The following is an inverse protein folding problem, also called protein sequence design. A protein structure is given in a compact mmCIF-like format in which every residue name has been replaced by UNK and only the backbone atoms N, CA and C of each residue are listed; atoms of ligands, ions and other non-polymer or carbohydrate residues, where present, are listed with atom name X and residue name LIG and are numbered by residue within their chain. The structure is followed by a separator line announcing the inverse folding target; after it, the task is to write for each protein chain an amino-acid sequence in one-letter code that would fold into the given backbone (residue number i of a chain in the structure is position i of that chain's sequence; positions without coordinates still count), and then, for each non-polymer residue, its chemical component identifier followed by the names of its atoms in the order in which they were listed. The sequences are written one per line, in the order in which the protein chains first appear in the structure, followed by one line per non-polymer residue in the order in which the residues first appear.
data_IF_176027650757
#
_entry.id   IF_176027650757
#
_cell.length_a   1.000
_cell.length_b   1.000
_cell.length_c   1.000
_cell.angle_alpha   90.00
_cell.angle_beta   90.00
_cell.angle_gamma   90.00
#
_symmetry.space_group_name_H-M   'P 1'
#
loop_
_entity.id
_entity.type
_entity.pdbx_description
1 polymer ?
#
# COMPACT_ATOMS: atom_id res chain seq x y z
N UNK A 1 2.72 -5.89 6.26
CA UNK A 1 1.33 -5.29 6.27
C UNK A 1 1.66 -4.15 7.33
N UNK A 2 0.34 -3.78 7.14
CA UNK A 2 0.32 -2.72 7.96
C UNK A 2 0.43 -2.41 9.33
N UNK A 3 -0.56 -2.88 10.05
CA UNK A 3 -0.33 -3.92 11.20
C UNK A 3 1.16 -3.92 11.53
N UNK A 4 2.36 -4.74 10.70
CA UNK A 4 3.30 -5.18 11.03
C UNK A 4 4.17 -3.69 11.20
N UNK A 5 3.66 -3.01 10.17
CA UNK A 5 4.57 -1.92 10.31
C UNK A 5 3.91 -0.64 11.05
N UNK A 6 2.94 -0.72 11.74
CA UNK A 6 2.98 0.02 13.01
C UNK A 6 3.37 -0.91 14.36
N UNK A 7 3.24 -1.82 14.37
CA UNK A 7 3.99 -2.80 15.80
C UNK A 7 5.84 -2.22 15.78
N UNK A 8 6.53 -2.53 13.84
CA UNK A 8 7.90 -1.94 14.04
C UNK A 8 8.29 -0.15 14.40
N UNK A 9 6.70 0.22 14.10
CA UNK A 9 7.09 1.81 14.27
C UNK A 9 6.49 1.84 16.45
N UNK A 10 6.32 1.06 16.65
CA UNK A 10 5.29 1.09 18.05
C UNK A 10 6.83 1.02 18.92
N UNK A 11 7.56 0.02 18.21
CA UNK A 11 8.63 -0.28 19.51
C UNK A 11 9.94 0.68 18.94
N UNK A 12 10.14 1.55 17.62
CA UNK A 12 10.79 2.68 17.91
C UNK A 12 10.37 3.39 18.44
N UNK A 13 8.96 4.21 18.38
CA UNK A 13 8.71 5.27 19.37
C UNK A 13 8.43 4.75 20.42
N UNK A 14 8.69 3.83 21.53
CA UNK A 14 9.07 3.76 22.92
C UNK A 14 10.38 3.77 23.10
N UNK A 15 11.03 3.74 22.02
CA UNK A 15 12.78 3.89 22.38
C UNK A 15 13.23 5.13 22.73
N UNK A 16 12.65 6.36 22.37
CA UNK A 16 12.78 7.62 22.23
C UNK A 16 11.29 8.67 22.28
N UNK A 17 11.80 9.86 23.42
CA UNK A 17 11.04 10.92 23.86
C UNK A 17 10.07 11.45 22.33
N UNK A 18 9.03 10.79 21.73
CA UNK A 18 8.38 11.02 20.43
C UNK A 18 8.12 13.04 20.72
N UNK A 19 8.77 13.44 19.55
CA UNK A 19 8.29 14.93 19.18
C UNK A 19 6.65 14.96 19.33
N UNK A 20 5.98 16.16 19.96
CA UNK A 20 4.15 16.03 20.29
C UNK A 20 3.65 15.60 18.63
N UNK A 21 4.13 16.19 17.72
CA UNK A 21 3.79 16.03 15.97
C UNK A 21 3.76 14.92 16.05
N UNK A 22 4.63 14.13 15.74
CA UNK A 22 4.66 12.96 15.66
C UNK A 22 4.21 11.55 16.21
N UNK A 23 3.92 12.11 17.98
CA UNK A 23 2.65 11.37 18.70
C UNK A 23 1.49 11.58 18.49
N UNK A 24 0.87 12.80 17.93
CA UNK A 24 -0.38 12.75 17.67
C UNK A 24 -0.20 12.29 16.12
N UNK A 25 0.53 12.15 14.95
CA UNK A 25 0.28 11.55 14.01
C UNK A 25 0.22 9.60 14.28
N UNK A 26 0.98 9.07 15.08
CA UNK A 26 0.98 7.82 15.66
C UNK A 26 -0.35 7.63 16.19
N UNK A 27 -0.73 8.39 16.99
CA UNK A 27 -2.10 7.96 17.39
C UNK A 27 -3.24 7.94 16.47
N UNK A 28 -3.01 8.80 15.87
CA UNK A 28 -3.89 8.69 13.92
C UNK A 28 -3.92 7.52 13.28
N UNK A 29 -2.80 6.88 13.14
CA UNK A 29 -2.19 5.67 12.28
C UNK A 29 -2.78 4.63 13.32
N UNK A 30 -3.01 4.93 14.34
CA UNK A 30 -3.19 3.31 15.45
C UNK A 30 -5.14 3.91 15.13
N UNK A 31 -5.43 4.94 15.29
CA UNK A 31 -7.21 4.96 14.91
C UNK A 31 -7.79 4.76 13.55
N UNK A 32 -6.92 4.85 13.14
CA UNK A 32 -7.33 5.01 11.39
C UNK A 32 -7.00 3.45 10.94
N UNK A 33 -6.03 2.66 11.68
CA UNK A 33 -5.95 0.52 11.66
C UNK A 33 -7.17 0.22 12.18
N UNK A 34 -7.51 0.52 13.33
CA UNK A 34 -8.53 -0.20 14.28
C UNK A 34 -9.70 0.15 13.25
N UNK A 35 -9.90 1.66 12.50
CA UNK A 35 -11.68 1.60 12.19
C UNK A 35 -11.43 1.03 10.23
N UNK A 36 -10.04 0.61 9.68
CA UNK A 36 -10.12 -0.21 8.68
C UNK A 36 -10.18 -1.73 9.09
N UNK A 37 -9.99 -1.58 10.37
CA UNK A 37 -10.41 -3.51 10.30
C UNK A 37 -11.77 -4.13 10.73
N UNK A 38 -12.83 -2.60 11.66
CA UNK A 38 -13.53 -2.82 11.69
C UNK A 38 -14.26 -2.43 10.58
N UNK A 39 -14.23 -1.56 9.31
CA UNK A 39 -15.04 -1.56 8.03
C UNK A 39 -14.53 -2.92 7.30
N UNK A 40 -13.83 -3.23 7.34
CA UNK A 40 -13.32 -4.54 6.72
C UNK A 40 -14.12 -5.69 7.27
N UNK A 41 -14.73 -5.64 8.44
CA UNK A 41 -15.14 -6.85 9.30
C UNK A 41 -16.83 -6.81 8.83
N UNK A 42 -16.92 -5.45 8.80
CA UNK A 42 -18.73 -5.29 8.53
C UNK A 42 -18.72 -5.29 6.69
N UNK A 43 -18.01 -5.26 5.85
CA UNK A 43 -17.81 -5.00 3.85
C UNK A 43 -18.35 -6.15 3.82
N UNK A 44 -19.45 -6.10 2.83
CA UNK A 44 -19.95 -7.28 2.17
C UNK A 44 -20.26 -6.69 0.59
N UNK A 45 -20.20 -5.61 0.23
CA UNK A 45 -20.36 -4.75 -1.22
C UNK A 45 -18.60 -4.68 -1.94
N UNK A 46 -18.55 -4.64 -3.10
CA UNK A 46 -17.63 -3.78 -3.14
C UNK A 46 -17.06 -2.19 -3.26
N UNK A 47 -18.19 -1.46 -2.98
CA UNK A 47 -18.13 -0.22 -2.35
C UNK A 47 -17.50 -0.12 -1.17
N UNK A 48 -17.90 -1.13 -0.37
CA UNK A 48 -17.29 -0.90 1.38
C UNK A 48 -16.12 -1.14 1.58
N UNK A 49 -15.35 -1.78 0.10
CA UNK A 49 -13.59 -2.48 0.11
C UNK A 49 -13.00 -0.36 -0.26
N UNK A 50 -13.83 0.35 -0.98
CA UNK A 50 -13.25 1.66 -1.43
C UNK A 50 -13.60 2.86 -0.12
N UNK A 51 -14.20 2.32 0.59
CA UNK A 51 -14.38 3.33 1.87
C UNK A 51 -13.24 2.31 3.01
N UNK A 52 -13.17 1.48 3.24
CA UNK A 52 -11.47 0.94 3.55
C UNK A 52 -10.45 1.14 3.01
N UNK A 53 -10.14 1.44 1.85
CA UNK A 53 -8.87 1.63 0.97
C UNK A 53 -8.56 3.12 1.21
N UNK A 54 -9.91 3.78 1.20
CA UNK A 54 -9.31 5.28 1.94
C UNK A 54 -8.95 5.15 3.47
N UNK A 55 -9.46 4.77 4.31
CA UNK A 55 -9.13 4.60 5.95
C UNK A 55 -7.69 3.98 5.38
N UNK A 56 -7.42 2.95 5.07
CA UNK A 56 -5.89 2.69 5.28
C UNK A 56 -5.25 3.16 3.91
N UNK A 57 -5.76 5.00 3.29
CA UNK A 57 -4.47 5.47 3.03
C UNK A 57 -3.87 6.35 3.76
N UNK A 58 -5.12 7.19 4.73
CA UNK A 58 -5.01 8.09 6.07
C UNK A 58 -4.36 6.96 7.33
N UNK A 59 -4.41 5.70 7.51
CA UNK A 59 -3.28 5.25 8.16
C UNK A 59 -1.89 5.81 7.79
N UNK A 60 -1.96 4.82 6.61
CA UNK A 60 -0.35 5.14 5.94
C UNK A 60 -0.11 6.32 5.84
N UNK A 61 -0.74 7.29 5.53
CA UNK A 61 -0.25 9.08 5.49
C UNK A 61 0.48 9.28 7.14
N UNK A 62 -0.56 9.14 7.94
CA UNK A 62 0.14 9.65 9.25
C UNK A 62 0.82 8.47 9.69
N UNK A 63 1.28 7.46 9.48
CA UNK A 63 2.53 6.72 9.21
C UNK A 63 4.12 7.20 8.35
N UNK A 64 3.76 7.62 7.58
CA UNK A 64 4.78 8.50 6.90
C UNK A 64 5.29 9.68 7.59
N UNK A 65 3.80 10.23 7.93
CA UNK A 65 3.75 11.90 8.72
C UNK A 65 5.11 11.29 10.24
N UNK A 66 4.87 10.49 11.08
CA UNK A 66 5.34 10.18 11.78
C UNK A 66 7.34 9.87 11.75
N UNK A 67 7.39 9.08 9.98
CA UNK A 67 8.97 9.02 10.09
C UNK A 67 9.71 10.02 9.54
N UNK A 68 8.41 10.71 8.81
CA UNK A 68 8.64 12.51 8.36
C UNK A 68 9.66 12.81 9.73
N UNK A 69 8.64 13.48 10.59
CA UNK A 69 9.20 14.10 11.78
C UNK A 69 10.07 13.67 12.45
N UNK A 70 10.62 12.29 12.45
CA UNK A 70 11.45 11.51 12.78
C UNK A 70 13.07 11.56 12.40
N UNK A 71 12.96 12.36 11.15
CA UNK A 71 13.73 11.92 9.93
C UNK A 71 14.23 13.83 9.78
N UNK A 72 13.49 14.42 10.32
CA UNK A 72 13.85 15.74 10.38
C UNK A 72 13.30 16.61 9.02
N UNK A 73 12.75 15.60 8.39
CA UNK A 73 11.87 15.87 6.95
C UNK A 73 10.47 16.40 6.71
N UNK A 74 10.33 17.09 5.90
CA UNK A 74 9.19 17.78 5.98
C UNK A 74 7.64 16.82 5.77
N UNK A 75 6.42 16.93 6.45
CA UNK A 75 5.56 16.34 6.24
C UNK A 75 5.02 15.73 5.14
N UNK A 76 4.66 14.32 4.58
CA UNK A 76 3.83 14.25 3.35
C UNK A 76 2.58 15.45 3.07
N UNK A 77 2.60 15.23 1.68
CA UNK A 77 1.52 15.82 1.11
C UNK A 77 0.54 14.50 0.72
N UNK A 78 -0.71 15.13 0.88
CA UNK A 78 -2.04 14.46 0.97
C UNK A 78 -1.55 14.20 -1.06
N UNK A 79 -0.94 12.90 -1.30
CA UNK A 79 -1.13 13.00 -2.90
C UNK A 79 -1.50 11.14 -3.09
N UNK A 80 -1.21 11.00 -4.03
CA UNK A 80 -2.05 8.81 -4.56
C UNK A 80 -0.64 8.51 -3.87
N UNK A 81 -0.87 7.18 -3.86
CA UNK A 81 0.09 5.93 -3.08
C UNK A 81 1.23 6.10 -3.56
N UNK A 82 2.37 5.55 -3.17
CA UNK A 82 3.67 5.20 -3.80
C UNK A 82 3.01 4.32 -5.33
N UNK A 83 3.51 4.33 -6.26
CA UNK A 83 3.50 3.78 -7.78
C UNK A 83 4.11 2.41 -7.51
N UNK A 84 5.36 1.90 -6.90
CA UNK A 84 6.01 0.99 -6.81
C UNK A 84 5.08 0.04 -5.98
N UNK A 85 4.28 0.52 -4.85
CA UNK A 85 3.55 -0.23 -3.87
C UNK A 85 3.18 0.70 -2.90
N UNK A 86 1.57 0.37 -2.97
CA UNK A 86 0.86 1.32 -2.50
C UNK A 86 1.24 1.03 -0.60
N UNK A 87 1.54 -0.09 -0.39
CA UNK A 87 2.27 -0.41 0.83
C UNK A 87 3.31 0.33 1.48
N UNK A 88 3.56 1.73 0.87
CA UNK A 88 4.87 2.30 1.20
C UNK A 88 4.04 3.75 1.73
N UNK A 89 2.85 3.99 1.24
CA UNK A 89 2.11 5.33 1.33
C UNK A 89 2.06 6.12 0.57
N UNK A 90 1.89 7.19 0.99
CA UNK A 90 1.85 8.49 0.13
C UNK A 90 2.76 8.92 -0.81
N UNK A 91 2.85 9.00 -1.74
CA UNK A 91 4.08 9.92 -3.02
C UNK A 91 4.43 11.39 -2.11
N UNK A 92 5.97 11.10 -2.51
CA UNK A 92 6.67 12.43 -2.05
C UNK A 92 6.60 13.50 -3.29
N UNK A 93 7.52 13.26 -4.50
CA UNK A 93 7.95 13.14 -5.92
C UNK A 93 7.35 12.73 -6.92
N UNK A 94 7.44 13.24 -8.04
CA UNK A 94 7.11 12.92 -9.36
C UNK A 94 8.50 12.67 -10.13
N UNK A 95 8.94 11.26 -10.37
CA UNK A 95 10.11 10.76 -11.23
C UNK A 95 9.81 10.48 -12.83
N UNK A 96 10.72 10.62 -13.15
CA UNK A 96 10.83 9.69 -14.60
C UNK A 96 11.48 8.39 -14.66
N UNK A 97 10.12 7.52 -15.02
CA UNK A 97 10.86 5.66 -15.07
C UNK A 97 10.52 5.31 -16.31
N UNK A 98 11.65 4.40 -16.01
CA UNK A 98 11.15 3.40 -17.30
C UNK A 98 11.41 2.08 -17.27
N UNK A 99 10.38 1.10 -16.99
CA UNK A 99 10.51 -0.56 -16.76
C UNK A 99 11.67 -1.12 -18.11
N UNK A 100 12.37 -2.13 -17.50
CA UNK A 100 13.37 -2.78 -18.56
C UNK A 100 12.86 -2.94 -20.21
N UNK A 101 11.68 -2.97 -20.32
CA UNK A 101 11.02 -3.50 -21.37
C UNK A 101 9.49 -2.35 -21.93
N UNK A 102 9.53 -1.39 -20.80
CA UNK A 102 8.38 -0.46 -21.32
C UNK A 102 9.17 0.76 -21.64
N UNK A 103 7.93 1.89 -22.42
CA UNK A 103 8.52 3.24 -22.09
C UNK A 103 8.39 3.77 -20.87
N UNK A 104 9.40 4.95 -21.16
CA UNK A 104 9.45 6.20 -19.98
C UNK A 104 8.62 6.71 -19.69
N UNK A 105 8.06 7.05 -18.17
CA UNK A 105 6.71 7.69 -17.69
C UNK A 105 7.11 8.42 -16.88
N UNK A 106 6.06 9.45 -16.43
CA UNK A 106 6.23 9.90 -15.27
C UNK A 106 5.64 9.21 -13.97
N UNK A 107 6.00 8.92 -12.82
CA UNK A 107 5.42 8.30 -11.65
C UNK A 107 5.50 9.10 -10.60
N UNK A 108 4.54 8.60 -9.93
CA UNK A 108 4.27 9.47 -8.19
C UNK A 108 5.24 8.42 -7.39
N UNK A 109 6.22 8.80 -6.41
CA UNK A 109 6.63 7.78 -5.98
C UNK A 109 7.36 7.97 -4.48
N UNK A 110 7.15 6.98 -3.39
CA UNK A 110 7.52 7.36 -2.23
C UNK A 110 8.79 8.04 -1.85
N UNK A 111 9.66 8.74 -0.41
CA UNK A 111 10.55 9.01 -0.35
C UNK A 111 11.73 7.68 -0.54
N UNK A 112 11.21 6.62 0.14
CA UNK A 112 12.26 5.64 0.39
C UNK A 112 12.92 4.88 -1.15
N UNK A 113 11.51 4.52 -2.01
CA UNK A 113 11.98 4.59 -4.04
C UNK A 113 12.35 5.85 -4.20
N UNK A 114 12.12 6.69 -4.22
CA UNK A 114 13.12 7.99 -4.77
C UNK A 114 14.42 8.02 -4.69
N UNK A 115 15.00 7.61 -2.84
CA UNK A 115 16.30 7.41 -2.49
C UNK A 115 16.80 6.29 -3.43
N UNK A 116 16.03 5.06 -3.84
CA UNK A 116 16.66 3.83 -3.84
C UNK A 116 17.05 4.30 -5.60
N UNK A 117 16.39 5.12 -6.42
CA UNK A 117 15.81 5.36 -7.65
C UNK A 117 17.48 6.13 -8.22
N UNK A 118 17.42 7.05 -7.14
CA UNK A 118 18.69 8.12 -7.21
C UNK A 118 20.09 7.33 -7.04
N UNK A 119 19.69 6.70 -6.42
CA UNK A 119 20.75 5.74 -6.30
C UNK A 119 21.22 4.64 -7.53
N UNK A 120 20.58 4.13 -8.17
CA UNK A 120 20.41 3.55 -9.36
C UNK A 120 19.91 1.77 -8.68
N UNK A 121 19.34 1.82 -7.52
CA UNK A 121 19.08 0.58 -6.94
C UNK A 121 17.76 0.47 -7.35
N UNK A 122 17.26 -0.67 -7.12
CA UNK A 122 16.03 -1.25 -7.70
C UNK A 122 14.66 -1.32 -6.80
N UNK A 123 13.63 -0.57 -7.25
CA UNK A 123 12.82 -0.30 -5.97
C UNK A 123 11.83 -1.66 -5.39
N UNK A 124 11.19 -1.11 -5.20
CA UNK A 124 10.20 -2.24 -3.64
C UNK A 124 9.36 -2.51 -4.37
N UNK A 125 9.06 -3.06 -5.52
CA UNK A 125 7.54 -3.90 -6.33
C UNK A 125 6.74 -4.44 -5.66
N UNK A 126 5.85 -4.33 -5.97
CA UNK A 126 4.81 -4.91 -5.18
C UNK A 126 4.43 -5.87 -6.82
N UNK A 127 4.50 -7.14 -5.95
CA UNK A 127 4.30 -8.64 -6.73
C UNK A 127 2.82 -9.08 -6.75
N UNK A 128 1.98 -9.46 -7.59
CA UNK A 128 0.78 -10.14 -8.10
C UNK A 128 0.24 -10.94 -8.32
N UNK A 129 -0.60 -11.89 -8.28
CA UNK A 129 -0.42 -12.91 -8.87
C UNK A 129 -1.70 -13.06 -9.95
N UNK A 130 -1.10 -13.28 -11.17
CA UNK A 130 -1.48 -13.38 -12.56
C UNK A 130 -1.52 -14.61 -12.82
N UNK A 131 -2.64 -15.62 -13.02
CA UNK A 131 -2.75 -17.50 -12.31
C UNK A 131 -2.03 -17.92 -12.37
N UNK A 132 -0.95 -18.28 -12.40
CA UNK A 132 0.36 -19.18 -11.31
C UNK A 132 1.66 -18.47 -11.17
N UNK A 133 1.46 -17.67 -11.64
CA UNK A 133 2.87 -16.47 -11.66
C UNK A 133 2.35 -15.25 -10.92
N UNK A 134 3.72 -14.96 -9.73
CA UNK A 134 3.99 -13.64 -8.92
C UNK A 134 4.29 -12.64 -9.98
N UNK A 135 3.99 -11.46 -10.32
CA UNK A 135 4.16 -10.66 -11.79
C UNK A 135 4.61 -9.23 -11.05
N UNK A 136 5.38 -8.25 -11.56
CA UNK A 136 5.18 -6.72 -10.53
C UNK A 136 3.84 -6.09 -11.47
N UNK A 137 3.37 -5.58 -10.31
CA UNK A 137 1.66 -5.24 -10.52
C UNK A 137 1.99 -3.69 -11.63
N UNK A 138 3.12 -3.29 -11.98
CA UNK A 138 2.77 -2.76 -13.00
C UNK A 138 3.05 -3.18 -14.60
N UNK A 139 3.42 -4.26 -14.85
CA UNK A 139 3.43 -5.66 -15.50
C UNK A 139 2.48 -6.11 -15.83
N UNK A 140 1.17 -6.52 -15.24
CA UNK A 140 -0.22 -7.56 -14.33
C UNK A 140 -1.06 -7.37 -15.99
N UNK A 141 -0.81 -5.94 -16.70
CA UNK A 141 -1.59 -5.59 -16.98
C UNK A 141 -0.91 -5.61 -19.12
N UNK A 142 -1.39 -6.76 -19.48
CA UNK A 142 -0.63 -6.59 -21.07
C UNK A 142 -0.96 -5.93 -21.76
N UNK A 143 0.35 -4.84 -22.28
CA UNK A 143 0.11 -3.84 -23.39
C UNK A 143 -1.24 -3.25 -23.27
N UNK A 144 -1.27 -2.37 -22.10
CA UNK A 144 -2.32 -1.73 -22.30
C UNK A 144 -2.40 -0.96 -21.12
N UNK A 145 -2.23 0.28 -20.65
CA UNK A 145 -1.84 1.41 -19.01
C UNK A 145 -2.69 1.47 -18.65
N UNK A 146 -3.43 1.01 -17.05
CA UNK A 146 -3.61 2.24 -16.72
C UNK A 146 -5.45 2.62 -16.65
N UNK A 147 -6.07 2.10 -16.21
CA UNK A 147 -7.31 2.56 -15.33
C UNK A 147 -7.68 1.13 -14.81
N UNK A 148 -7.36 1.45 -13.36
CA UNK A 148 -7.72 0.59 -12.28
C UNK A 148 -7.99 -1.23 -12.48
N UNK A 149 -6.97 -1.80 -11.20
CA UNK A 149 -7.31 -2.95 -11.19
C UNK A 149 -8.57 -3.04 -9.94
N UNK A 150 -8.90 -2.09 -9.43
CA UNK A 150 -9.88 -2.02 -8.52
C UNK A 150 -11.18 -1.61 -9.02
N UNK A 151 -11.40 -0.02 -9.77
CA UNK A 151 -12.64 0.32 -10.70
C UNK A 151 -12.89 -0.37 -11.83
N UNK A 152 -11.79 -1.04 -12.39
CA UNK A 152 -12.54 -1.98 -13.76
C UNK A 152 -13.09 -3.06 -13.76
N UNK A 153 -12.67 -4.01 -12.49
CA UNK A 153 -13.41 -4.71 -11.47
C UNK A 153 -14.89 -4.45 -11.50
N UNK A 154 -15.10 -2.94 -11.04
CA UNK A 154 -16.60 -2.17 -10.37
C UNK A 154 -17.00 -1.87 -12.11
N UNK A 155 -16.64 -2.26 -13.36
CA UNK A 155 -17.01 -1.51 -14.41
C UNK A 155 -17.10 -2.45 -15.19
N UNK A 156 -16.41 -3.33 -15.45
CA UNK A 156 -16.78 -4.41 -16.62
C UNK A 156 -15.84 -5.87 -16.13
N UNK A 157 -17.22 -6.70 -15.40
CA UNK A 157 -17.48 -7.82 -16.00
C UNK A 157 -18.41 -8.60 -15.34
N UNK A 158 -19.36 -9.45 -16.22
CA UNK A 158 -20.65 -10.26 -15.48
C UNK A 158 -20.90 -11.35 -14.58
N UNK A 159 -19.86 -11.26 -13.76
CA UNK A 159 -19.85 -12.73 -12.88
C UNK A 159 -20.66 -11.75 -11.63
N UNK A 160 -21.41 -12.50 -10.81
CA UNK A 160 -22.61 -12.47 -10.22
C UNK A 160 -21.91 -12.02 -8.90
N UNK A 161 -22.81 -11.23 -7.82
CA UNK A 161 -21.84 -11.06 -6.86
C UNK A 161 -21.14 -11.30 -5.73
N UNK A 162 -21.29 -13.19 -5.59
CA UNK A 162 -20.28 -13.54 -5.00
C UNK A 162 -19.01 -13.57 -5.56
N UNK A 163 -18.57 -13.84 -7.20
CA UNK A 163 -17.63 -13.64 -7.58
C UNK A 163 -16.76 -12.42 -6.95
N UNK A 164 -17.79 -10.76 -7.29
CA UNK A 164 -16.76 -10.25 -6.84
C UNK A 164 -16.40 -9.90 -5.35
N UNK A 165 -17.19 -10.43 -4.38
CA UNK A 165 -16.90 -10.95 -2.76
C UNK A 165 -15.93 -11.23 -2.42
N UNK A 166 -15.77 -12.49 -3.21
CA UNK A 166 -14.42 -12.95 -3.10
C UNK A 166 -12.92 -12.94 -3.52
N UNK A 167 -13.12 -11.91 -4.79
CA UNK A 167 -12.00 -11.17 -5.37
C UNK A 167 -11.57 -10.05 -4.46
N UNK A 168 -12.46 -9.30 -4.34
CA UNK A 168 -11.91 -8.18 -3.12
C UNK A 168 -11.57 -8.52 -1.01
N UNK A 169 -12.07 -9.45 -1.14
CA UNK A 169 -11.66 -10.30 0.47
C UNK A 169 -10.40 -10.93 -0.04
N UNK A 170 -10.00 -11.27 -1.27
CA UNK A 170 -8.46 -11.81 -1.41
C UNK A 170 -7.40 -10.46 -1.49
N UNK A 171 -7.88 -9.56 -1.97
CA UNK A 171 -7.21 -8.01 -1.98
C UNK A 171 -7.04 -8.00 -0.62
N UNK A 172 -8.33 -7.80 0.15
CA UNK A 172 -8.31 -7.17 1.37
C UNK A 172 -7.35 -8.22 2.44
N UNK A 173 -7.59 -9.13 2.21
CA UNK A 173 -6.27 -10.36 3.37
C UNK A 173 -5.12 -9.60 2.70
N UNK A 174 -4.73 -9.70 1.42
CA UNK A 174 -2.95 -9.30 1.01
C UNK A 174 -2.68 -7.91 1.69
N UNK A 175 -3.97 -6.90 2.43
CA UNK A 175 -3.54 -5.56 2.66
C UNK A 175 -3.96 -5.67 3.92
N UNK A 176 -4.23 -6.33 4.66
CA UNK A 176 -4.82 -6.50 6.48
C UNK A 176 -3.92 -7.93 7.15
N UNK A 177 -4.14 -8.56 6.72
CA UNK A 177 -3.77 -9.96 7.38
C UNK A 177 -2.35 -10.45 6.85
N UNK A 178 -1.43 -10.15 8.20
CA UNK A 178 -0.58 -11.35 8.08
C UNK A 178 -0.26 -12.63 7.97
N UNK A 179 -0.30 -13.36 6.86
CA UNK A 179 -0.55 -14.96 6.54
C UNK A 179 0.98 -15.81 7.73
N UNK A 180 0.67 -15.63 8.47
CA UNK A 180 1.40 -16.67 9.37
C UNK A 180 0.80 -18.11 8.67
N UNK A 181 1.74 -19.07 8.51
CA UNK A 181 1.62 -20.50 7.86
C UNK A 181 1.87 -20.64 6.21
N UNK A 182 2.93 -21.31 6.09
CA UNK A 182 3.66 -22.63 6.43
C UNK A 182 5.29 -22.68 5.93
N UNK A 183 6.29 -23.14 7.10
CA UNK A 183 7.26 -23.65 7.11
C UNK A 183 7.13 -24.98 6.62
N UNK A 184 7.13 -25.58 5.55
CA UNK A 184 7.77 -27.10 5.86
C UNK A 184 8.44 -27.58 4.18
N UNK A 185 9.31 -28.37 4.16
CA UNK A 185 10.65 -28.62 3.99
C UNK A 185 11.20 -29.14 2.78
N UNK A 186 12.28 -28.50 1.95
CA UNK A 186 12.54 -28.93 0.79
C UNK A 186 13.85 -30.41 1.45
N UNK A 187 13.36 -31.19 0.78
CA UNK A 187 13.96 -32.66 1.36
C UNK A 187 13.86 -33.05 -0.45
#
# INVERSE_FOLDING_TARGET
MLGEQLAELHVDTLADDLDPVARDHYRRALEHYDQAAQLLAASTSAEDVLAVEQVVADARYHRAAVLAVRDGEPLPERREPCFFDPRHGPSMQDVEWAPPSGAARTIAVCAADARRLSAGEEPLVRLVRVGDRWVPWHLSSGTGGAIDAGVQLARGSSHGVHGQQNLAQAYLKQTTDGASGIHGPFG
#
